data_IF_870849482026
#
_entry.id   IF_870849482026
#
_cell.length_a   1.000
_cell.length_b   1.000
_cell.length_c   1.000
_cell.angle_alpha   90.00
_cell.angle_beta   90.00
_cell.angle_gamma   90.00
#
_symmetry.space_group_name_H-M   'P 1'
#
loop_
_entity.id
_entity.type
_entity.pdbx_description
1 polymer ?
#
# COMPACT_ATOMS: atom_id res chain seq x y z
N UNK A 1 -38.98 -43.01 21.24
CA UNK A 1 -38.92 -41.53 22.24
C UNK A 1 -37.14 -41.21 21.98
N UNK A 2 -36.72 -40.41 21.13
CA UNK A 2 -35.72 -40.35 21.01
C UNK A 2 -34.86 -38.72 21.55
N UNK A 3 -34.22 -37.71 22.12
CA UNK A 3 -33.83 -37.03 22.97
C UNK A 3 -32.90 -36.48 22.46
N UNK A 4 -32.78 -35.55 20.99
CA UNK A 4 -31.51 -34.84 20.74
C UNK A 4 -31.22 -34.13 21.67
N UNK A 5 -29.79 -34.40 22.54
CA UNK A 5 -29.53 -33.46 22.68
C UNK A 5 -28.40 -31.89 22.11
N UNK A 6 -28.89 -30.93 22.25
CA UNK A 6 -28.19 -29.93 21.14
C UNK A 6 -26.58 -29.50 22.35
N UNK A 7 -25.82 -29.80 21.73
CA UNK A 7 -24.64 -29.21 22.46
C UNK A 7 -24.74 -27.94 22.32
N UNK A 8 -25.02 -26.50 23.16
CA UNK A 8 -24.67 -25.67 22.44
C UNK A 8 -23.02 -25.36 22.73
N UNK A 9 -22.42 -25.47 22.37
CA UNK A 9 -21.17 -24.64 21.95
C UNK A 9 -20.86 -23.04 22.43
N UNK A 10 -20.95 -22.12 23.35
CA UNK A 10 -21.37 -21.30 23.36
C UNK A 10 -19.55 -20.67 23.16
N UNK A 11 -18.86 -20.24 21.96
CA UNK A 11 -18.27 -19.07 21.08
C UNK A 11 -17.96 -18.48 21.98
N UNK A 12 -16.65 -18.00 23.10
CA UNK A 12 -16.63 -17.51 23.73
C UNK A 12 -16.13 -16.26 23.23
N UNK A 13 -16.46 -15.63 22.20
CA UNK A 13 -16.06 -13.89 22.20
C UNK A 13 -15.84 -13.33 23.24
N UNK A 14 -14.16 -13.10 22.81
CA UNK A 14 -13.74 -12.29 23.84
C UNK A 14 -14.27 -11.05 23.33
N UNK A 15 -14.34 -10.15 23.59
CA UNK A 15 -15.14 -8.74 23.47
C UNK A 15 -13.71 -8.14 22.99
N UNK A 16 -13.64 -7.61 22.20
CA UNK A 16 -12.20 -6.31 21.71
C UNK A 16 -13.29 -5.48 21.93
N UNK A 17 -13.39 -5.22 23.00
CA UNK A 17 -13.77 -3.76 23.54
C UNK A 17 -12.52 -2.98 23.86
N UNK A 18 -11.84 -2.72 22.88
CA UNK A 18 -10.76 -1.50 22.96
C UNK A 18 -10.28 -1.23 21.03
N UNK A 19 -10.49 0.22 21.22
CA UNK A 19 -9.94 0.89 20.25
C UNK A 19 -11.03 0.88 19.19
N UNK A 20 -12.34 0.97 18.94
CA UNK A 20 -13.53 1.50 18.13
C UNK A 20 -14.16 3.18 18.77
N UNK A 21 -12.65 3.81 18.93
CA UNK A 21 -13.11 4.99 19.84
C UNK A 21 -13.51 5.72 18.53
N UNK A 22 -14.65 6.46 18.16
CA UNK A 22 -15.02 7.42 17.32
C UNK A 22 -14.46 8.75 17.04
N UNK A 23 -13.49 8.59 16.13
CA UNK A 23 -12.74 9.57 14.86
C UNK A 23 -13.69 9.58 14.04
N UNK A 24 -14.54 10.67 13.76
CA UNK A 24 -15.83 10.75 13.28
C UNK A 24 -14.57 10.65 11.66
N UNK A 25 -15.66 10.48 10.76
CA UNK A 25 -15.12 10.61 9.13
C UNK A 25 -14.52 12.01 8.95
N UNK A 26 -13.12 11.95 8.64
CA UNK A 26 -12.79 13.39 8.45
C UNK A 26 -12.44 13.10 6.81
N UNK A 27 -12.96 14.40 6.37
CA UNK A 27 -12.52 14.16 4.96
C UNK A 27 -11.39 13.38 4.41
N UNK A 28 -11.04 12.30 4.36
CA UNK A 28 -9.87 11.66 3.75
C UNK A 28 -9.72 12.00 2.60
N UNK A 29 -10.16 12.87 1.71
CA UNK A 29 -9.94 13.51 -0.17
C UNK A 29 -8.86 14.73 0.37
N UNK A 30 -8.49 14.83 1.28
CA UNK A 30 -7.48 16.01 1.60
C UNK A 30 -6.12 16.01 2.60
N UNK A 31 -6.03 14.77 3.00
CA UNK A 31 -5.12 14.61 4.13
C UNK A 31 -4.14 13.60 3.46
N UNK A 32 -2.50 13.92 4.58
CA UNK A 32 -1.69 13.00 4.11
C UNK A 32 -1.92 11.38 5.23
N UNK A 33 -1.74 10.82 3.45
CA UNK A 33 -2.46 9.25 4.22
C UNK A 33 -1.73 8.18 3.31
N UNK A 34 -1.97 7.03 3.18
CA UNK A 34 -1.92 5.82 2.95
C UNK A 34 -2.93 5.91 1.26
N UNK A 35 -2.23 5.83 0.39
CA UNK A 35 -3.08 5.64 -1.06
C UNK A 35 -2.65 4.02 -1.82
N UNK A 36 -3.59 4.00 -2.38
CA UNK A 36 -3.32 2.64 -3.36
C UNK A 36 -2.78 3.04 -4.68
N UNK A 37 -1.79 2.73 -5.62
CA UNK A 37 -1.26 3.17 -6.66
C UNK A 37 -1.71 1.90 -7.87
N UNK A 38 -2.84 1.86 -8.80
CA UNK A 38 -2.58 0.75 -10.15
C UNK A 38 -1.94 1.38 -10.89
N UNK A 39 -0.88 0.73 -11.80
CA UNK A 39 0.64 0.57 -12.40
C UNK A 39 -0.07 -0.44 -13.44
N UNK A 40 -0.03 0.19 -14.77
CA UNK A 40 0.05 -1.08 -15.71
C UNK A 40 1.29 -1.57 -15.92
N UNK A 41 1.59 -2.55 -15.81
CA UNK A 41 2.72 -3.04 -15.76
C UNK A 41 3.41 -3.59 -17.67
N UNK A 42 2.27 -3.55 -18.54
CA UNK A 42 2.36 -4.06 -19.95
C UNK A 42 3.22 -2.48 -20.27
N UNK A 43 3.46 -1.35 -20.11
CA UNK A 43 3.37 0.09 -20.37
C UNK A 43 4.95 0.18 -20.04
N UNK A 44 4.77 -0.14 -18.73
CA UNK A 44 5.89 -0.15 -17.91
C UNK A 44 6.95 -0.61 -18.45
N UNK A 45 6.80 -2.22 -19.05
CA UNK A 45 7.83 -3.26 -19.52
C UNK A 45 7.94 -2.72 -20.86
N UNK A 46 7.25 -1.76 -21.82
CA UNK A 46 7.56 -1.71 -22.43
C UNK A 46 8.62 -0.08 -22.60
N UNK A 47 8.42 0.35 -21.83
CA UNK A 47 9.39 1.83 -21.58
C UNK A 47 10.44 1.34 -21.23
N UNK A 48 11.03 -0.21 -20.07
CA UNK A 48 12.24 -0.78 -19.31
C UNK A 48 12.95 -1.42 -20.49
N UNK A 49 12.01 -2.00 -21.72
CA UNK A 49 12.50 -2.85 -22.83
C UNK A 49 13.83 -2.19 -23.76
N UNK A 50 13.83 -0.85 -23.57
CA UNK A 50 14.69 -0.22 -24.42
C UNK A 50 15.92 -0.05 -23.80
N UNK A 51 15.85 -0.75 -22.46
CA UNK A 51 17.19 -1.35 -21.51
C UNK A 51 16.76 -2.75 -20.83
N UNK A 52 17.78 -3.09 -21.55
CA UNK A 52 18.10 -4.90 -20.66
C UNK A 52 16.72 -5.68 -20.35
N UNK A 53 17.41 -6.87 -21.17
CA UNK A 53 15.95 -8.08 -20.56
C UNK A 53 16.72 -8.00 -19.29
N UNK A 54 15.54 -7.50 -18.21
CA UNK A 54 16.11 -7.87 -16.76
C UNK A 54 14.13 -8.31 -16.30
N UNK A 55 14.33 -9.88 -15.51
CA UNK A 55 13.34 -10.42 -14.83
C UNK A 55 12.29 -9.26 -14.23
N UNK A 56 11.11 -9.97 -14.41
CA UNK A 56 9.98 -8.84 -14.28
C UNK A 56 10.22 -8.52 -12.59
N UNK A 57 11.02 -9.33 -12.06
CA UNK A 57 11.13 -9.78 -10.25
C UNK A 57 12.11 -7.60 -9.92
N UNK A 58 13.05 -7.26 -11.15
CA UNK A 58 13.50 -6.45 -10.62
C UNK A 58 12.98 -4.80 -11.43
N UNK A 59 11.84 -5.42 -12.31
CA UNK A 59 11.30 -3.99 -12.60
C UNK A 59 10.44 -3.24 -11.41
N UNK A 60 10.14 -4.23 -10.74
CA UNK A 60 9.30 -4.03 -9.07
C UNK A 60 9.99 -3.22 -8.25
N UNK A 61 11.21 -3.57 -8.27
CA UNK A 61 12.30 -2.80 -7.13
C UNK A 61 12.88 -1.90 -7.40
N UNK A 62 12.84 -1.36 -9.43
CA UNK A 62 13.36 0.21 -9.65
C UNK A 62 11.80 0.83 -9.31
N UNK A 63 10.36 0.15 -9.54
CA UNK A 63 9.37 1.29 -9.21
C UNK A 63 9.13 1.69 -8.09
N UNK A 64 9.79 0.39 -6.80
CA UNK A 64 9.42 0.98 -5.54
C UNK A 64 10.64 2.49 -5.42
N UNK A 65 11.31 2.04 -5.52
CA UNK A 65 12.40 2.80 -5.37
C UNK A 65 12.62 4.32 -6.20
N UNK A 66 11.68 4.80 -7.11
CA UNK A 66 11.47 5.60 -8.33
C UNK A 66 10.13 6.42 -7.58
N UNK A 67 8.75 5.48 -7.75
CA UNK A 67 8.22 5.88 -6.47
C UNK A 67 8.39 6.69 -5.04
N UNK A 68 9.58 5.91 -4.15
CA UNK A 68 9.76 6.00 -3.16
C UNK A 68 11.02 7.17 -2.95
N UNK A 69 11.65 7.87 -4.30
CA UNK A 69 12.60 9.14 -4.48
C UNK A 69 11.46 10.09 -4.94
N UNK A 70 10.64 9.78 -5.53
CA UNK A 70 9.54 10.58 -5.40
C UNK A 70 8.86 11.29 -4.26
N UNK A 71 8.96 10.44 -3.43
CA UNK A 71 8.22 10.30 -2.26
C UNK A 71 8.71 11.59 -1.14
N UNK A 72 10.52 10.78 -0.96
CA UNK A 72 11.36 11.47 -0.26
C UNK A 72 11.69 12.97 -0.87
N UNK A 73 12.07 13.56 -2.33
CA UNK A 73 11.87 14.13 -2.42
C UNK A 73 11.10 15.79 -3.10
N UNK A 74 9.55 15.44 -2.13
CA UNK A 74 8.32 15.88 -2.45
C UNK A 74 8.01 16.07 -0.91
N UNK A 75 8.81 15.93 -0.14
CA UNK A 75 8.75 15.47 1.72
C UNK A 75 7.99 16.91 2.42
N UNK A 76 8.38 18.00 1.69
CA UNK A 76 7.84 19.53 1.67
C UNK A 76 6.12 19.51 1.26
N UNK A 77 6.02 18.36 0.31
CA UNK A 77 4.57 18.69 0.33
C UNK A 77 3.47 18.02 1.16
N UNK A 78 3.83 17.69 2.24
CA UNK A 78 2.98 16.66 3.36
C UNK A 78 2.97 17.80 4.26
N UNK A 79 1.75 18.20 5.35
CA UNK A 79 1.02 18.96 5.67
C UNK A 79 1.46 18.40 7.24
N UNK A 80 2.01 17.28 7.18
CA UNK A 80 2.28 16.81 8.80
C UNK A 80 3.16 15.89 8.86
N UNK A 81 4.47 16.63 8.73
CA UNK A 81 5.92 15.98 8.51
C UNK A 81 6.75 15.23 9.71
N UNK A 82 5.93 15.37 11.35
CA UNK A 82 6.12 14.65 12.39
C UNK A 82 5.74 13.21 11.58
N UNK A 83 4.76 13.71 11.49
CA UNK A 83 4.10 12.12 10.64
C UNK A 83 4.43 11.37 9.49
N UNK A 84 5.06 11.84 8.68
CA UNK A 84 6.14 11.24 7.48
C UNK A 84 7.19 10.92 8.43
N UNK A 85 7.74 11.52 9.03
CA UNK A 85 9.17 11.43 9.62
C UNK A 85 8.79 9.53 10.11
N UNK A 86 8.09 9.97 11.24
CA UNK A 86 7.30 8.15 11.77
C UNK A 86 7.41 7.53 10.99
N UNK A 87 6.67 7.27 9.95
CA UNK A 87 6.66 6.59 8.77
C UNK A 87 7.46 6.03 8.02
N UNK A 88 8.22 6.86 7.26
CA UNK A 88 9.43 6.58 7.12
C UNK A 88 10.79 5.97 7.79
N UNK A 89 10.57 6.43 9.18
CA UNK A 89 11.46 5.33 10.59
C UNK A 89 11.09 4.41 11.09
N UNK A 90 9.61 3.86 10.72
CA UNK A 90 9.59 2.77 11.42
C UNK A 90 10.15 1.54 11.31
N UNK A 91 10.47 0.66 12.22
CA UNK A 91 11.18 -0.34 12.37
C UNK A 91 10.08 -1.79 11.12
N UNK A 92 10.58 -2.61 10.68
CA UNK A 92 10.40 -3.63 9.66
C UNK A 92 9.71 -4.61 10.54
N UNK A 93 8.62 -5.19 10.40
CA UNK A 93 8.12 -5.91 11.14
C UNK A 93 8.04 -7.36 10.61
N UNK A 94 7.98 -8.67 11.21
CA UNK A 94 7.65 -9.68 10.28
C UNK A 94 6.90 -9.75 9.26
N UNK A 95 5.29 -9.52 9.20
CA UNK A 95 4.60 -9.82 7.75
C UNK A 95 4.84 -9.12 7.03
N UNK A 96 6.28 -8.17 6.74
CA UNK A 96 6.46 -6.78 5.81
C UNK A 96 8.08 -7.53 5.61
N UNK A 97 8.81 -8.58 6.11
CA UNK A 97 10.06 -9.28 5.67
C UNK A 97 9.39 -10.50 4.84
N UNK A 98 8.43 -10.90 4.72
CA UNK A 98 7.56 -12.10 3.77
C UNK A 98 7.57 -11.35 2.57
N UNK A 99 6.44 -9.52 2.75
CA UNK A 99 6.38 -9.02 1.55
C UNK A 99 7.80 -8.97 0.70
N UNK A 100 8.74 -8.52 1.60
CA UNK A 100 10.03 -7.64 0.81
C UNK A 100 10.86 -9.40 0.34
N UNK A 101 10.40 -10.41 0.80
CA UNK A 101 11.22 -11.43 0.14
C UNK A 101 10.12 -12.16 -0.86
N UNK A 102 9.20 -11.97 -0.83
CA UNK A 102 8.21 -12.06 -2.46
C UNK A 102 8.82 -11.21 -3.47
N UNK A 103 8.34 -10.17 -2.98
CA UNK A 103 8.86 -9.79 -4.41
C UNK A 103 10.23 -8.70 -4.63
N UNK A 104 11.17 -9.35 -3.97
CA UNK A 104 12.63 -9.34 -3.42
C UNK A 104 13.29 -7.83 -3.79
N UNK A 105 12.28 -7.23 -2.77
CA UNK A 105 12.64 -5.89 -1.85
C UNK A 105 14.11 -5.94 -1.17
N UNK A 106 14.72 -5.51 -1.12
CA UNK A 106 16.17 -5.73 0.22
C UNK A 106 15.02 -4.88 1.79
N UNK A 107 15.81 -5.48 2.61
CA UNK A 107 15.34 -5.56 3.99
C UNK A 107 15.66 -4.00 3.88
N UNK A 108 14.34 -3.20 3.58
CA UNK A 108 14.70 -1.58 4.25
C UNK A 108 14.41 -0.54 2.90
N UNK A 109 14.07 -1.28 1.57
CA UNK A 109 14.16 -0.61 0.76
C UNK A 109 12.93 0.68 0.49
N UNK A 110 11.72 0.62 1.06
CA UNK A 110 11.41 1.48 1.76
C UNK A 110 10.14 1.45 2.72
N UNK A 111 9.93 2.15 3.85
CA UNK A 111 9.40 2.51 4.78
C UNK A 111 7.43 3.26 4.07
N UNK A 112 7.39 3.75 3.44
CA UNK A 112 6.14 4.70 2.63
C UNK A 112 5.93 3.86 1.25
N UNK A 113 6.45 2.97 0.21
CA UNK A 113 5.95 1.85 -0.04
C UNK A 113 5.82 0.66 -0.18
N UNK A 114 4.54 -0.06 -0.42
CA UNK A 114 4.41 -1.24 -0.28
C UNK A 114 3.95 -2.30 -1.46
N UNK A 115 4.15 -3.28 -2.11
CA UNK A 115 3.50 -3.96 -3.41
C UNK A 115 2.48 -4.54 -2.06
N UNK A 116 1.36 -4.42 -3.24
CA UNK A 116 0.04 -4.93 -2.32
C UNK A 116 -0.31 -6.57 -3.15
N UNK A 117 -0.07 -6.55 -4.61
CA UNK A 117 -0.41 -7.26 -5.33
C UNK A 117 -0.01 -7.04 -6.90
N UNK A 118 0.72 -8.49 -7.52
CA UNK A 118 1.12 -8.11 -8.91
C UNK A 118 -0.25 -9.41 -9.61
N UNK A 119 -0.93 -8.99 -10.80
CA UNK A 119 -1.76 -9.90 -11.66
C UNK A 119 -1.16 -9.55 -13.19
N UNK A 120 -0.77 -10.12 -13.97
CA UNK A 120 -0.11 -10.00 -15.47
C UNK A 120 0.04 -8.72 -15.73
N UNK A 121 -0.41 -7.79 -15.71
CA UNK A 121 -0.67 -6.50 -16.31
C UNK A 121 -0.61 -5.74 -15.66
N UNK A 122 -0.84 -5.91 -14.33
CA UNK A 122 -1.02 -5.16 -13.28
C UNK A 122 -0.57 -4.89 -12.08
N UNK A 123 0.06 -3.67 -11.41
CA UNK A 123 0.53 -4.03 -10.09
C UNK A 123 0.17 -2.83 -9.33
N UNK A 124 -0.63 -3.05 -8.14
CA UNK A 124 -1.01 -2.44 -6.86
C UNK A 124 0.42 -2.23 -6.28
N UNK A 125 0.42 -0.99 -5.72
CA UNK A 125 1.47 -0.69 -4.70
C UNK A 125 0.35 0.16 -3.35
N UNK A 126 0.87 0.04 -2.58
CA UNK A 126 0.43 1.34 -1.32
C UNK A 126 1.52 1.68 -0.50
N UNK A 127 1.31 2.92 -1.00
CA UNK A 127 2.16 4.56 -0.95
C UNK A 127 1.92 5.36 0.14
N UNK A 128 2.60 6.36 1.45
CA UNK A 128 2.34 7.20 2.31
C UNK A 128 2.03 8.39 1.32
N UNK A 129 1.19 9.49 1.08
CA UNK A 129 1.30 10.50 0.04
C UNK A 129 0.75 11.54 0.78
N UNK A 130 1.00 12.57 0.46
CA UNK A 130 0.03 13.57 0.41
C UNK A 130 -0.71 13.91 -0.76
N UNK A 131 -1.77 14.68 -0.75
CA UNK A 131 -3.11 14.84 -1.34
C UNK A 131 -2.33 15.88 -2.87
N UNK A 132 -1.03 16.45 -2.96
CA UNK A 132 -0.66 17.11 -3.84
C UNK A 132 -0.01 16.14 -4.51
N UNK A 133 1.26 15.58 -3.85
CA UNK A 133 2.02 13.81 -4.44
C UNK A 133 0.66 13.19 -5.28
N UNK A 134 -0.17 12.96 -4.57
CA UNK A 134 -1.01 11.36 -4.96
C UNK A 134 -1.50 12.00 -6.46
N UNK A 135 -2.06 13.28 -7.04
CA UNK A 135 -2.49 13.94 -7.68
C UNK A 135 -1.12 13.72 -9.17
N UNK A 136 0.41 14.39 -8.75
CA UNK A 136 1.21 14.45 -9.55
C UNK A 136 1.70 12.79 -10.05
N UNK A 137 1.59 12.03 -8.89
CA UNK A 137 1.73 9.96 -9.18
C UNK A 137 0.46 9.81 -10.38
N UNK A 138 -0.61 10.28 -10.15
CA UNK A 138 -1.25 9.96 -11.00
C UNK A 138 -1.60 10.89 -12.11
N UNK A 139 -0.73 11.48 -12.53
CA UNK A 139 -0.33 12.21 -14.08
C UNK A 139 0.55 11.40 -14.42
N UNK A 140 1.47 10.39 -14.07
CA UNK A 140 2.23 9.32 -14.61
C UNK A 140 1.32 8.62 -15.86
N UNK A 141 2.64 8.62 -16.71
CA UNK A 141 2.12 7.63 -18.09
C UNK A 141 1.14 6.32 -18.07
N UNK A 142 1.90 5.76 -16.98
CA UNK A 142 2.12 4.06 -16.82
C UNK A 142 1.02 4.07 -15.46
N UNK A 143 0.61 4.91 -14.64
CA UNK A 143 0.14 5.02 -13.38
C UNK A 143 -1.67 4.90 -14.34
N UNK A 144 -2.33 3.82 -13.52
CA UNK A 144 -3.99 3.60 -14.14
C UNK A 144 -4.55 4.87 -13.06
N UNK A 145 -4.68 4.55 -11.89
CA UNK A 145 -5.23 5.33 -10.85
C UNK A 145 -3.97 5.46 -9.43
N UNK A 146 -4.64 6.45 -8.65
CA UNK A 146 -4.48 6.86 -7.19
C UNK A 146 -5.20 6.86 -6.84
N UNK A 147 -5.31 6.30 -5.25
CA UNK A 147 -6.59 6.50 -4.80
C UNK A 147 -6.58 6.53 -3.04
N UNK A 148 -7.44 7.32 -2.59
CA UNK A 148 -7.40 6.64 -0.76
C UNK A 148 -7.62 5.53 -0.60
N UNK A 149 -6.51 4.88 0.66
CA UNK A 149 -6.36 3.27 0.77
C UNK A 149 -7.54 3.07 1.68
N UNK A 150 -8.42 3.64 2.36
CA UNK A 150 -9.52 4.12 2.73
C UNK A 150 -11.06 3.17 1.54
N UNK A 151 -10.94 3.67 0.50
CA UNK A 151 -11.46 3.76 -0.71
C UNK A 151 -11.46 2.17 -0.98
N UNK A 152 -10.11 1.84 -1.23
CA UNK A 152 -10.22 1.09 -2.11
C UNK A 152 -10.61 -0.27 -0.82
N UNK A 153 -10.47 -0.65 0.64
CA UNK A 153 -11.04 -1.45 1.04
C UNK A 153 -12.43 -1.50 1.55
N UNK A 154 -13.16 -0.49 0.62
CA UNK A 154 -14.65 -0.26 0.65
C UNK A 154 -15.16 -1.19 -0.50
N UNK A 155 -14.34 -1.07 -1.62
CA UNK A 155 -14.62 -1.87 -2.75
C UNK A 155 -14.22 -3.04 -2.76
N UNK A 156 -13.09 -4.21 -1.31
CA UNK A 156 -13.05 -5.00 -2.10
C UNK A 156 -13.64 -6.35 -0.63
N UNK A 157 -14.97 -5.49 -0.18
CA UNK A 157 -15.88 -6.50 0.55
C UNK A 157 -17.20 -6.42 -0.19
#
# INVERSE_FOLDING_TARGET
MSIIALLYNSINARSIEDSLSHEKHKNVENSDNFYVIFINNSILASKQAKEVHKDNKYAFASMIHEIHDLIVNNKNTFDNIEKFNRVNEKEINSSRKEIEEKYLMNEGDSNLVFPISSLKDQIILRAYLSTKLAKEIKSIDYVIDCIPYVNYIEYSY
#
